data_IF_540193499406
#
_entry.id   IF_540193499406
#
_cell.length_a   1.000
_cell.length_b   1.000
_cell.length_c   1.000
_cell.angle_alpha   90.00
_cell.angle_beta   90.00
_cell.angle_gamma   90.00
#
_symmetry.space_group_name_H-M   'P 1'
#
loop_
_entity.id
_entity.type
_entity.pdbx_description
1 polymer ?
#
# COMPACT_ATOMS: atom_id res chain seq x y z
N UNK A 1 -0.30 -5.25 -6.96
CA UNK A 1 0.03 -5.96 -8.09
C UNK A 1 0.98 -6.86 -7.40
N UNK A 2 1.07 -7.74 -7.68
CA UNK A 2 1.66 -8.77 -7.64
C UNK A 2 2.42 -9.31 -8.85
N UNK A 3 3.75 -9.29 -8.92
CA UNK A 3 4.61 -9.95 -10.30
C UNK A 3 5.45 -11.09 -9.50
N UNK A 4 5.76 -11.93 -10.93
CA UNK A 4 6.40 -13.22 -11.12
C UNK A 4 7.61 -12.54 -10.92
N UNK A 5 9.06 -12.77 -10.67
CA UNK A 5 10.52 -12.34 -9.97
C UNK A 5 11.32 -12.95 -11.22
N UNK A 6 10.58 -14.15 -11.76
CA UNK A 6 11.26 -14.86 -12.98
C UNK A 6 11.76 -14.33 -14.55
N UNK A 7 10.73 -13.41 -14.32
CA UNK A 7 10.47 -12.42 -15.46
C UNK A 7 11.52 -10.83 -15.48
N UNK A 8 12.45 -11.00 -14.61
CA UNK A 8 13.14 -9.78 -14.53
C UNK A 8 14.32 -10.73 -14.85
N UNK A 9 15.05 -10.27 -15.27
CA UNK A 9 16.91 -10.10 -15.29
C UNK A 9 17.59 -9.98 -13.41
N UNK A 10 18.51 -11.04 -13.26
CA UNK A 10 19.19 -10.67 -12.24
C UNK A 10 19.54 -9.12 -11.23
N UNK A 11 20.23 -8.58 -11.82
CA UNK A 11 20.71 -7.37 -11.86
C UNK A 11 19.97 -6.96 -11.13
N UNK A 12 18.51 -6.13 -11.76
CA UNK A 12 17.22 -5.67 -11.34
C UNK A 12 16.99 -6.16 -9.86
N UNK A 13 17.14 -7.29 -9.99
CA UNK A 13 16.48 -8.03 -8.24
C UNK A 13 17.50 -7.72 -7.66
N UNK A 14 18.55 -7.69 -7.98
CA UNK A 14 19.84 -7.65 -6.76
C UNK A 14 19.79 -6.11 -6.31
N UNK A 15 19.48 -4.57 -7.50
CA UNK A 15 19.29 -3.37 -6.86
C UNK A 15 17.70 -3.19 -6.09
N UNK A 16 16.65 -4.04 -7.18
CA UNK A 16 15.62 -4.12 -6.45
C UNK A 16 15.52 -4.03 -4.58
N UNK A 17 16.26 -5.46 -4.27
CA UNK A 17 16.70 -6.10 -3.00
C UNK A 17 17.65 -5.11 -2.11
N UNK A 18 18.57 -4.67 -2.60
CA UNK A 18 19.38 -3.26 -1.88
C UNK A 18 18.48 -2.16 -1.71
N UNK A 19 17.88 -1.71 -2.87
CA UNK A 19 16.59 -0.66 -2.39
C UNK A 19 15.65 -0.73 -1.16
N UNK A 20 15.44 -1.90 -1.38
CA UNK A 20 14.29 -2.22 -0.35
C UNK A 20 14.61 -2.76 0.81
N UNK A 21 16.03 -3.03 1.09
CA UNK A 21 16.62 -3.29 2.03
C UNK A 21 17.03 -2.53 3.06
N UNK A 22 17.84 -1.23 2.42
CA UNK A 22 17.80 0.16 2.81
C UNK A 22 16.34 0.88 3.36
N UNK A 23 15.45 1.07 2.59
CA UNK A 23 14.06 1.70 2.58
C UNK A 23 13.71 0.81 4.20
N UNK A 24 13.97 -0.60 4.26
CA UNK A 24 13.13 -1.70 5.45
C UNK A 24 13.98 -1.20 6.62
N UNK A 25 15.38 -0.63 6.28
CA UNK A 25 16.52 -0.41 7.46
C UNK A 25 15.67 0.72 8.10
N UNK A 26 15.71 2.19 6.45
CA UNK A 26 15.34 3.35 7.41
C UNK A 26 13.85 3.58 7.89
N UNK A 27 13.08 2.52 7.43
CA UNK A 27 11.41 2.54 8.12
C UNK A 27 11.71 1.69 9.70
N UNK A 28 12.47 0.72 9.31
CA UNK A 28 12.97 0.35 10.89
C UNK A 28 13.61 1.31 12.10
N UNK A 29 14.43 2.59 11.63
CA UNK A 29 15.17 3.34 12.33
C UNK A 29 14.41 4.45 12.67
N UNK A 30 13.01 4.52 11.71
CA UNK A 30 12.33 5.94 12.02
C UNK A 30 10.86 5.59 12.69
N UNK A 31 10.50 4.23 12.64
CA UNK A 31 9.52 3.51 13.25
C UNK A 31 9.22 4.30 14.66
N UNK A 32 8.13 4.78 14.95
CA UNK A 32 7.81 4.90 16.51
C UNK A 32 7.90 3.71 17.41
N UNK A 33 8.51 2.81 17.30
CA UNK A 33 8.73 1.82 18.29
C UNK A 33 7.83 2.02 19.77
N UNK A 34 7.85 3.21 20.19
CA UNK A 34 7.06 3.01 21.59
C UNK A 34 6.08 3.38 21.08
N UNK A 35 5.48 3.70 20.65
CA UNK A 35 3.61 4.11 20.41
C UNK A 35 3.29 2.56 20.46
N UNK A 36 4.09 1.07 19.71
CA UNK A 36 3.95 -0.05 20.17
C UNK A 36 4.29 -0.90 21.34
N UNK A 37 4.49 0.07 22.69
CA UNK A 37 4.46 -0.33 23.82
C UNK A 37 3.04 -0.11 24.39
N UNK A 38 2.36 0.78 23.88
CA UNK A 38 1.11 0.17 24.45
C UNK A 38 0.40 -1.10 23.66
N UNK A 39 -0.21 -1.67 24.44
CA UNK A 39 -1.05 -2.59 24.08
C UNK A 39 -2.34 -2.95 22.89
N UNK A 40 -2.89 -1.86 23.39
CA UNK A 40 -3.95 -1.47 22.31
C UNK A 40 -3.52 -1.01 21.46
N UNK A 41 -2.39 -0.20 20.39
CA UNK A 41 -2.15 0.02 19.54
C UNK A 41 -1.09 -1.33 19.16
N UNK A 42 -0.62 -2.06 19.66
CA UNK A 42 0.27 -3.52 19.27
C UNK A 42 -0.87 -4.05 18.64
N UNK A 43 -2.17 -4.30 19.33
CA UNK A 43 -3.04 -5.05 18.88
C UNK A 43 -3.77 -4.59 17.33
N UNK A 44 -3.95 -3.22 17.40
CA UNK A 44 -4.60 -2.89 16.31
C UNK A 44 -3.45 -2.88 15.30
N UNK A 45 -2.21 -2.76 15.64
CA UNK A 45 -1.24 -3.21 14.10
C UNK A 45 -1.39 -4.44 13.77
N UNK A 46 -1.00 -5.93 14.90
CA UNK A 46 -1.36 -7.24 14.43
C UNK A 46 -2.27 -7.17 13.89
N UNK A 47 -3.38 -6.86 14.45
CA UNK A 47 -4.83 -7.31 13.62
C UNK A 47 -5.07 -6.49 12.39
N UNK A 48 -4.68 -5.49 12.09
CA UNK A 48 -4.85 -4.56 10.80
C UNK A 48 -3.50 -5.52 9.58
N UNK A 49 -2.12 -5.76 10.23
CA UNK A 49 -1.43 -7.09 9.64
C UNK A 49 -2.12 -7.91 9.38
N UNK A 50 -2.43 -9.10 10.11
CA UNK A 50 -3.68 -9.71 9.71
C UNK A 50 -4.61 -9.81 8.62
N UNK A 51 -5.39 -8.63 8.96
CA UNK A 51 -6.84 -7.97 8.03
C UNK A 51 -5.79 -8.26 6.62
N UNK A 52 -4.93 -7.18 6.25
CA UNK A 52 -4.10 -7.24 5.11
C UNK A 52 -3.54 -8.74 4.87
N UNK A 53 -3.32 -9.64 5.37
CA UNK A 53 -2.90 -10.41 4.93
C UNK A 53 -3.91 -11.56 4.64
N UNK A 54 -5.06 -11.56 4.55
CA UNK A 54 -6.08 -12.06 4.79
C UNK A 54 -6.67 -11.27 3.15
N UNK A 55 -6.47 -9.99 2.58
CA UNK A 55 -6.92 -9.38 1.75
C UNK A 55 -6.03 -10.13 0.46
N UNK A 56 -4.72 -10.24 1.22
CA UNK A 56 -3.60 -10.02 0.13
C UNK A 56 -3.59 -11.56 -0.44
N UNK A 57 -4.04 -12.45 0.06
CA UNK A 57 -4.42 -13.77 -0.23
C UNK A 57 -5.66 -13.98 -1.09
N UNK A 58 -6.22 -12.71 -1.50
CA UNK A 58 -7.85 -12.53 -1.69
C UNK A 58 -7.32 -12.01 -3.35
N UNK A 59 -6.05 -12.97 -3.87
CA UNK A 59 -5.83 -12.28 -5.89
C UNK A 59 -6.60 -12.74 -6.66
N UNK A 60 -6.41 -12.23 -7.94
CA UNK A 60 -6.75 -12.81 -9.18
C UNK A 60 -5.73 -12.29 -10.00
N UNK A 61 -4.88 -13.66 -11.04
CA UNK A 61 -4.51 -14.00 -11.99
C UNK A 61 -5.09 -12.74 -13.10
N UNK A 62 -4.65 -11.89 -13.86
CA UNK A 62 -4.72 -10.86 -14.59
C UNK A 62 -4.30 -11.19 -15.98
N UNK A 63 -2.90 -11.45 -16.09
CA UNK A 63 -1.70 -11.77 -16.99
C UNK A 63 -1.10 -13.00 -16.50
N UNK A 64 -0.44 -13.76 -17.29
CA UNK A 64 0.51 -14.63 -16.82
C UNK A 64 1.50 -13.82 -16.30
N UNK A 65 1.79 -14.43 -15.08
CA UNK A 65 2.69 -13.56 -13.88
C UNK A 65 2.41 -11.81 -13.67
N UNK A 66 1.39 -12.07 -14.07
CA UNK A 66 0.66 -10.55 -13.47
C UNK A 66 -0.48 -10.89 -12.49
N UNK A 67 -0.52 -10.56 -10.98
CA UNK A 67 -1.94 -10.88 -10.05
C UNK A 67 -1.82 -9.67 -9.43
N UNK A 68 -3.77 -9.22 -9.25
CA UNK A 68 -4.10 -8.29 -8.58
C UNK A 68 -4.68 -8.85 -7.50
N UNK A 69 -4.66 -7.92 -6.38
CA UNK A 69 -4.99 -8.24 -5.02
C UNK A 69 -5.32 -6.68 -4.71
N UNK A 70 -6.38 -6.25 -3.30
CA UNK A 70 -6.81 -5.25 -2.90
C UNK A 70 -5.38 -4.79 -1.80
N UNK A 71 -4.95 -3.64 -1.81
CA UNK A 71 -3.42 -3.42 -1.07
C UNK A 71 -3.52 -2.80 0.15
N UNK A 72 -4.67 -1.66 0.51
CA UNK A 72 -5.18 -1.64 2.02
C UNK A 72 -4.03 -0.82 2.17
N UNK A 73 -3.14 -1.00 1.81
CA UNK A 73 -1.96 0.22 2.33
C UNK A 73 -2.15 1.59 2.77
N UNK A 74 -2.78 2.33 1.85
CA UNK A 74 -3.21 3.57 1.97
C UNK A 74 -3.85 3.59 3.81
N UNK A 75 -4.58 2.57 3.98
CA UNK A 75 -5.13 2.67 5.44
C UNK A 75 -4.41 2.47 6.45
N UNK A 76 -3.42 2.04 6.31
CA UNK A 76 -2.77 1.46 6.96
C UNK A 76 -1.69 2.40 7.44
N UNK A 77 -0.83 2.96 6.50
CA UNK A 77 -0.25 4.37 6.47
C UNK A 77 -0.92 5.22 7.27
N UNK A 78 -2.21 5.65 6.77
CA UNK A 78 -3.09 6.54 7.52
C UNK A 78 -3.02 6.47 9.07
N UNK A 79 -3.23 5.24 9.36
CA UNK A 79 -2.91 4.73 10.98
C UNK A 79 -1.76 4.67 11.61
N UNK A 80 -0.69 4.68 10.87
CA UNK A 80 0.11 4.16 11.62
C UNK A 80 2.11 4.76 11.58
N UNK A 81 1.78 5.23 10.10
CA UNK A 81 2.74 6.15 8.98
C UNK A 81 3.31 5.38 8.51
N UNK A 82 3.57 5.83 7.76
CA UNK A 82 4.67 5.92 6.72
C UNK A 82 5.80 4.09 7.10
N UNK A 83 6.31 4.45 8.18
CA UNK A 83 7.49 3.37 8.46
C UNK A 83 6.95 2.40 9.06
N UNK A 84 5.52 2.06 10.06
CA UNK A 84 5.30 0.88 9.97
C UNK A 84 4.36 0.33 9.42
N UNK A 85 3.54 1.06 8.10
CA UNK A 85 3.04 0.66 6.96
C UNK A 85 4.48 0.10 6.26
N UNK A 86 5.24 0.51 5.86
CA UNK A 86 6.13 -0.78 5.40
C UNK A 86 6.70 -1.77 6.16
N UNK A 87 6.84 -1.86 7.14
CA UNK A 87 7.29 -2.45 7.94
C UNK A 87 5.69 -3.86 8.27
N UNK A 88 4.53 -3.57 8.53
CA UNK A 88 3.51 -4.46 8.33
C UNK A 88 3.05 -5.16 7.13
N UNK A 89 3.43 -4.16 5.58
CA UNK A 89 3.23 -4.84 4.46
C UNK A 89 4.29 -5.64 3.68
N UNK A 90 5.97 -5.52 4.80
CA UNK A 90 6.65 -6.63 4.37
C UNK A 90 6.09 -7.63 5.47
N UNK A 91 5.82 -7.53 6.40
CA UNK A 91 5.20 -9.04 7.09
C UNK A 91 4.35 -9.46 6.37
N UNK A 92 3.18 -8.90 6.52
CA UNK A 92 2.32 -9.33 4.98
C UNK A 92 2.59 -10.36 3.86
N UNK A 93 3.65 -9.83 3.21
CA UNK A 93 3.86 -10.00 2.02
C UNK A 93 4.90 -11.42 2.71
N UNK A 94 5.62 -11.48 3.34
CA UNK A 94 6.25 -12.34 4.03
C UNK A 94 5.41 -13.76 4.30
N UNK A 95 4.15 -13.29 4.92
CA UNK A 95 3.61 -14.21 5.29
C UNK A 95 2.53 -14.82 3.74
N UNK A 96 2.50 -14.05 2.97
CA UNK A 96 1.91 -14.37 1.66
C UNK A 96 2.56 -15.34 0.76
N UNK A 97 4.14 -14.91 0.86
CA UNK A 97 5.12 -15.75 0.37
C UNK A 97 5.75 -17.22 1.11
N UNK A 98 5.37 -17.17 2.17
CA UNK A 98 5.81 -18.38 3.18
C UNK A 98 4.65 -19.31 3.09
N UNK A 99 3.31 -18.87 2.74
CA UNK A 99 1.80 -19.77 2.34
C UNK A 99 2.05 -20.52 1.14
N UNK A 100 1.77 -19.33 -0.05
CA UNK A 100 1.94 -19.79 -1.62
C UNK A 100 2.95 -20.60 -1.67
N UNK A 101 4.26 -20.44 -1.03
CA UNK A 101 5.28 -21.74 -1.15
C UNK A 101 6.06 -21.47 -3.02
N UNK A 102 5.76 -19.72 -3.02
CA UNK A 102 6.47 -19.33 -4.18
C UNK A 102 7.38 -18.65 -3.94
N UNK A 103 8.62 -18.96 -5.30
CA UNK A 103 10.01 -18.44 -5.25
C UNK A 103 10.15 -16.94 -4.77
N UNK A 104 11.28 -16.47 -3.86
CA UNK A 104 12.15 -15.45 -3.07
C UNK A 104 12.37 -14.34 -4.56
N UNK A 105 12.44 -14.95 -5.43
CA UNK A 105 13.07 -13.86 -6.37
C UNK A 105 12.41 -12.43 -6.86
N UNK A 106 10.67 -12.80 -6.40
CA UNK A 106 10.02 -11.52 -6.67
C UNK A 106 9.82 -11.28 -5.35
N UNK A 107 10.33 -11.20 -4.11
CA UNK A 107 10.03 -11.03 -2.91
C UNK A 107 10.17 -9.25 -2.76
N UNK A 108 11.14 -8.67 -2.95
CA UNK A 108 12.00 -7.89 -2.95
C UNK A 108 10.99 -6.57 -4.11
N UNK A 109 11.02 -6.59 -5.31
CA UNK A 109 10.10 -5.93 -6.60
C UNK A 109 8.45 -5.73 -5.58
N UNK A 110 7.83 -6.93 -5.13
CA UNK A 110 6.58 -6.85 -4.44
C UNK A 110 6.71 -6.17 -3.12
N UNK A 111 7.04 -6.35 -2.69
CA UNK A 111 7.41 -5.20 -1.53
C UNK A 111 7.76 -4.31 -1.78
N UNK A 112 8.12 -3.48 -2.47
CA UNK A 112 8.37 -2.00 -2.97
C UNK A 112 6.86 -2.26 -4.12
N UNK A 113 6.60 -2.11 -4.81
CA UNK A 113 5.56 -2.61 -5.42
C UNK A 113 4.13 -2.35 -4.81
N UNK A 114 3.68 -3.58 -3.88
CA UNK A 114 2.64 -3.42 -2.83
C UNK A 114 2.60 -2.76 -1.74
N UNK A 115 3.61 -2.47 -1.14
CA UNK A 115 3.80 -1.73 -0.08
C UNK A 115 4.56 -0.41 -0.29
N UNK A 116 6.17 -0.05 -0.48
CA UNK A 116 6.72 1.02 0.04
C UNK A 116 6.30 2.12 -0.69
N UNK A 117 6.41 1.68 -2.12
CA UNK A 117 5.92 2.77 -3.19
C UNK A 117 4.25 3.19 -2.80
N UNK A 118 3.29 2.56 -2.46
CA UNK A 118 1.43 3.02 -2.34
C UNK A 118 1.59 3.88 -0.98
N UNK A 119 3.01 3.57 0.23
CA UNK A 119 3.00 3.68 1.68
C UNK A 119 3.79 5.49 1.46
N UNK A 120 4.68 5.39 0.81
CA UNK A 120 5.21 6.71 0.41
C UNK A 120 4.26 7.28 -0.98
N UNK A 121 3.62 7.31 -1.33
CA UNK A 121 2.93 7.87 -2.65
C UNK A 121 1.53 8.42 -1.47
N UNK A 122 1.33 7.73 -0.69
CA UNK A 122 0.54 7.83 0.71
C UNK A 122 0.77 9.17 1.37
N UNK A 123 1.37 9.21 1.86
CA UNK A 123 2.33 9.85 2.71
C UNK A 123 2.73 11.37 2.07
N UNK A 124 3.26 11.27 0.72
CA UNK A 124 3.21 12.57 0.20
C UNK A 124 2.00 12.96 -0.57
N UNK A 125 0.85 12.53 -0.55
CA UNK A 125 -0.06 13.12 -0.83
C UNK A 125 -0.94 13.48 0.58
N UNK A 126 -1.35 12.93 1.61
CA UNK A 126 -1.28 13.12 3.04
C UNK A 126 -1.05 14.58 3.26
N UNK A 127 0.70 14.75 3.04
CA UNK A 127 1.30 15.99 3.05
C UNK A 127 0.89 17.21 2.11
N UNK A 128 0.85 17.03 1.05
CA UNK A 128 0.49 17.55 -0.06
C UNK A 128 -1.28 18.17 0.35
N UNK A 129 -1.96 17.70 0.76
CA UNK A 129 -3.47 17.55 0.74
C UNK A 129 -3.36 18.54 2.20
N UNK A 130 -2.77 17.87 3.13
CA UNK A 130 -2.83 18.67 4.49
C UNK A 130 -2.71 20.72 3.94
N UNK A 131 -1.52 20.50 3.23
CA UNK A 131 -1.06 22.17 2.86
C UNK A 131 -2.09 23.03 2.12
N UNK A 132 -2.96 22.19 0.88
CA UNK A 132 -3.59 22.92 -0.01
C UNK A 132 -5.13 22.49 0.34
N UNK A 133 -5.76 21.98 1.26
CA UNK A 133 -7.12 21.70 1.13
C UNK A 133 -7.25 21.78 3.01
N UNK A 134 -8.41 22.18 2.94
CA UNK A 134 -9.08 22.34 4.68
C UNK A 134 -8.99 21.11 5.41
N UNK A 135 -8.38 21.34 7.06
CA UNK A 135 -8.74 20.20 7.64
C UNK A 135 -10.33 19.80 8.06
N UNK A 136 -11.11 19.15 6.97
CA UNK A 136 -12.15 18.76 7.90
C UNK A 136 -12.62 17.16 7.79
N UNK A 137 -13.50 16.81 8.58
CA UNK A 137 -13.43 15.39 8.46
C UNK A 137 -13.62 14.79 6.85
N UNK A 138 -14.92 15.54 6.16
CA UNK A 138 -14.91 15.26 4.61
C UNK A 138 -14.00 15.32 4.02
N UNK A 139 -13.15 16.03 4.56
CA UNK A 139 -11.55 16.25 2.89
C UNK A 139 -10.56 15.13 3.83
N UNK A 140 -10.90 14.35 5.21
CA UNK A 140 -9.84 13.29 5.35
C UNK A 140 -10.32 11.91 4.78
N UNK A 141 -11.81 11.75 4.82
CA UNK A 141 -12.56 10.54 4.35
C UNK A 141 -12.37 10.62 3.03
N UNK A 142 -12.61 11.21 2.60
CA UNK A 142 -13.14 11.49 0.70
C UNK A 142 -11.48 11.45 0.14
N UNK A 143 -10.45 12.63 0.45
CA UNK A 143 -9.80 12.69 -0.28
C UNK A 143 -8.47 11.88 -0.20
N UNK A 144 -8.34 11.87 1.61
CA UNK A 144 -7.30 10.97 2.17
C UNK A 144 -7.21 9.20 1.94
N UNK A 145 -8.23 9.51 2.29
CA UNK A 145 -8.97 7.91 2.25
C UNK A 145 -9.38 7.09 1.30
N UNK A 146 -10.62 8.05 0.35
CA UNK A 146 -10.88 7.14 -0.73
C UNK A 146 -9.88 7.64 -2.19
N UNK A 147 -9.94 9.24 -2.70
CA UNK A 147 -9.23 9.46 -3.64
C UNK A 147 -8.04 9.19 -3.66
N UNK A 148 -7.13 9.49 -2.45
CA UNK A 148 -5.86 9.09 -2.22
C UNK A 148 -5.50 7.33 -3.06
N UNK A 149 -6.38 6.94 -1.80
CA UNK A 149 -6.65 5.11 -2.20
C UNK A 149 -6.17 4.94 -4.06
N UNK A 150 -7.46 5.51 -4.61
CA UNK A 150 -7.74 5.17 -5.84
C UNK A 150 -6.59 5.52 -6.72
N UNK A 151 -6.03 6.55 -6.44
CA UNK A 151 -4.93 7.44 -7.15
C UNK A 151 -3.47 6.53 -6.94
N UNK A 152 -3.04 6.19 -5.76
CA UNK A 152 -2.35 5.55 -5.40
C UNK A 152 -2.53 4.28 -5.84
N UNK A 153 -3.41 3.30 -5.94
CA UNK A 153 -3.24 2.25 -6.79
C UNK A 153 -3.21 2.00 -8.32
N UNK A 154 -3.83 3.27 -8.30
CA UNK A 154 -3.76 3.55 -10.78
C UNK A 154 -1.74 3.66 -10.43
N UNK A 155 -1.42 4.65 -9.48
CA UNK A 155 0.06 4.44 -9.84
C UNK A 155 1.07 3.53 -9.70
N UNK A 156 0.68 2.88 -8.77
CA UNK A 156 1.03 1.92 -8.52
C UNK A 156 1.30 0.38 -9.41
N UNK A 157 -0.04 0.51 -10.24
CA UNK A 157 -0.57 -0.20 -11.55
C UNK A 157 0.33 -0.29 -12.65
N UNK A 158 0.40 1.64 -12.70
CA UNK A 158 1.16 1.40 -13.72
C UNK A 158 2.62 1.35 -13.43
N UNK A 159 2.82 1.43 -12.40
CA UNK A 159 4.64 0.98 -12.32
C UNK A 159 5.30 -0.17 -12.49
N UNK A 160 4.18 -1.22 -12.04
CA UNK A 160 4.08 -2.40 -11.92
C UNK A 160 4.19 -2.71 -13.44
N UNK A 161 3.42 -2.79 -14.75
CA UNK A 161 3.20 -2.61 -16.05
C UNK A 161 4.22 -2.08 -16.67
N UNK A 162 5.08 -0.86 -16.26
CA UNK A 162 6.10 -0.26 -16.71
C UNK A 162 7.17 -1.30 -16.83
N UNK A 163 7.30 -1.77 -15.47
CA UNK A 163 8.56 -2.75 -15.28
C UNK A 163 8.54 -3.66 -16.16
N UNK A 164 7.39 -4.63 -16.56
CA UNK A 164 6.92 -5.72 -17.21
C UNK A 164 7.35 -5.51 -18.17
N UNK A 165 6.85 -4.11 -18.78
CA UNK A 165 7.41 -3.63 -20.31
C UNK A 165 8.87 -3.76 -20.17
N UNK A 166 9.71 -2.74 -19.70
CA UNK A 166 10.82 -2.85 -19.45
C UNK A 166 11.82 -4.29 -19.20
N UNK A 167 10.90 -5.28 -18.73
CA UNK A 167 11.77 -6.70 -18.78
C UNK A 167 11.71 -7.08 -20.15
N UNK A 168 10.60 -6.78 -20.63
CA UNK A 168 10.85 -7.09 -22.11
C UNK A 168 9.66 -8.87 -21.74
N UNK A 169 9.14 -8.70 -20.45
CA UNK A 169 7.77 -10.09 -20.62
C UNK A 169 6.71 -9.86 -21.28
N UNK A 170 6.63 -8.41 -21.43
CA UNK A 170 5.19 -8.04 -22.35
C UNK A 170 5.28 -6.40 -23.11
N UNK A 171 4.94 -6.41 -24.10
CA UNK A 171 4.63 -5.31 -24.70
C UNK A 171 3.89 -4.42 -24.44
N UNK A 172 3.97 -2.99 -24.36
CA UNK A 172 2.95 -2.06 -23.42
C UNK A 172 1.90 -2.07 -24.33
N UNK A 173 1.99 -2.57 -25.95
CA UNK A 173 0.83 -2.71 -26.65
C UNK A 173 0.01 -3.86 -26.45
N UNK A 174 0.47 -4.81 -25.77
CA UNK A 174 -0.26 -5.96 -24.95
C UNK A 174 -1.46 -5.46 -23.77
N UNK A 175 -0.35 -4.70 -23.39
CA UNK A 175 -1.01 -4.67 -21.55
C UNK A 175 -1.96 -3.48 -21.85
N UNK A 176 -1.62 -2.41 -22.72
CA UNK A 176 -2.62 -1.13 -22.97
C UNK A 176 -3.97 -1.19 -23.55
N UNK A 177 -4.39 -2.71 -24.23
CA UNK A 177 -5.23 -3.53 -24.25
C UNK A 177 -6.08 -4.15 -23.57
N UNK A 178 -5.12 -4.87 -22.31
CA UNK A 178 -5.52 -5.97 -21.91
C UNK A 178 -5.66 -5.83 -20.10
N UNK A 179 -4.76 -4.99 -19.55
CA UNK A 179 -4.36 -4.75 -18.57
C UNK A 179 -5.17 -2.93 -17.92
N UNK A 180 -4.28 -2.47 -18.87
CA UNK A 180 -4.63 -0.62 -18.63
C UNK A 180 -5.91 -0.47 -18.40
N UNK A 181 -6.92 -0.70 -19.32
CA UNK A 181 -7.94 0.09 -19.59
C UNK A 181 -9.14 -0.29 -18.30
N UNK A 182 -8.98 -1.67 -17.25
CA UNK A 182 -9.47 -2.09 -16.52
C UNK A 182 -8.89 -1.29 -15.29
N UNK A 183 -7.90 -0.80 -15.30
CA UNK A 183 -7.23 0.16 -13.81
C UNK A 183 -8.31 1.28 -12.68
N UNK A 184 -9.76 1.37 -13.93
CA UNK A 184 -10.39 2.67 -13.20
C UNK A 184 -11.63 1.29 -12.12
N UNK A 185 -11.48 0.13 -12.73
CA UNK A 185 -12.30 -0.99 -12.12
C UNK A 185 -11.88 -1.56 -11.21
N UNK A 186 -10.69 -1.64 -11.51
CA UNK A 186 -9.58 -2.51 -10.52
C UNK A 186 -9.51 -1.75 -9.38
N UNK A 187 -9.01 -0.30 -9.42
CA UNK A 187 -8.51 0.38 -8.23
C UNK A 187 -9.88 1.12 -7.33
N UNK A 188 -11.13 0.97 -8.27
CA UNK A 188 -12.22 1.53 -7.82
C UNK A 188 -12.52 1.20 -6.41
N UNK A 189 -12.80 -0.35 -6.31
CA UNK A 189 -12.67 -1.39 -4.71
C UNK A 189 -11.70 -0.76 -4.15
N UNK A 190 -10.49 -0.65 -4.71
CA UNK A 190 -9.70 -0.17 -3.41
C UNK A 190 -9.72 1.01 -2.63
N UNK A 191 -10.20 2.32 -3.60
CA UNK A 191 -10.61 3.13 -2.87
C UNK A 191 -11.66 3.53 -2.15
N UNK A 192 -12.73 2.89 -2.32
CA UNK A 192 -13.61 2.28 -1.45
C UNK A 192 -13.88 1.91 -0.24
N UNK A 193 -12.72 0.55 0.10
CA UNK A 193 -12.48 0.13 1.19
C UNK A 193 -11.55 0.94 1.85
N UNK A 194 -10.75 1.21 1.09
CA UNK A 194 -9.48 2.67 2.14
C UNK A 194 -10.32 4.06 2.89
N UNK A 195 -11.69 4.24 1.80
CA UNK A 195 -12.52 5.51 2.15
C UNK A 195 -13.50 5.01 3.17
N UNK A 196 -13.91 3.54 3.63
CA UNK A 196 -14.87 3.81 4.34
C UNK A 196 -14.22 2.82 5.88
N UNK A 197 -13.35 2.08 5.72
CA UNK A 197 -11.94 1.93 7.25
C UNK A 197 -11.82 3.66 7.30
N UNK A 198 -11.38 4.19 6.59
CA UNK A 198 -10.96 5.52 7.70
C UNK A 198 -12.44 6.40 8.14
N UNK A 199 -13.76 5.91 7.41
CA UNK A 199 -14.75 6.96 8.02
C UNK A 199 -15.13 5.62 9.14
N UNK A 200 -15.08 4.66 9.29
CA UNK A 200 -15.69 4.20 10.64
C UNK A 200 -14.22 4.25 11.76
N UNK A 201 -12.65 4.33 11.34
CA UNK A 201 -12.49 4.68 12.02
C UNK A 201 -12.33 6.09 12.61
N UNK A 202 -12.05 6.87 12.00
CA UNK A 202 -12.47 8.44 12.14
C UNK A 202 -13.70 8.71 13.09
N UNK A 203 -14.65 7.91 12.81
CA UNK A 203 -15.96 8.01 13.62
C UNK A 203 -15.91 8.01 14.53
N UNK A 204 -14.88 6.31 14.79
CA UNK A 204 -15.36 5.75 16.57
C UNK A 204 -13.79 5.18 16.89
N UNK A 205 -13.04 5.66 16.26
CA UNK A 205 -12.02 5.38 17.13
C UNK A 205 -10.73 6.16 16.58
N UNK A 206 -11.21 7.56 16.66
CA UNK A 206 -10.07 8.26 15.85
C UNK A 206 -8.40 8.28 16.37
N UNK A 207 -8.28 7.66 17.84
CA UNK A 207 -6.90 7.24 18.03
C UNK A 207 -6.29 6.05 17.99
N UNK A 208 -6.94 5.57 16.65
CA UNK A 208 -6.23 4.14 15.92
C UNK A 208 -5.47 4.96 14.77
N UNK A 209 -6.14 6.59 14.53
CA UNK A 209 -5.81 7.10 13.24
C UNK A 209 -4.45 7.97 13.14
N UNK A 210 -3.39 7.88 13.14
CA UNK A 210 -2.29 8.64 13.15
C UNK A 210 -2.02 10.06 12.92
N UNK A 211 -2.68 9.73 11.31
CA UNK A 211 -2.62 11.29 10.64
C UNK A 211 -4.24 12.01 10.69
N UNK A 212 -4.74 11.70 11.64
CA UNK A 212 -6.06 12.11 11.87
C UNK A 212 -6.33 12.82 13.60
N UNK A 213 -6.61 14.41 14.25
CA UNK A 213 -6.70 14.53 15.25
C UNK A 213 -7.95 15.46 15.12
N UNK A 214 -9.09 14.88 16.29
CA UNK A 214 -10.16 15.51 16.29
C UNK A 214 -10.15 16.76 16.36
N UNK A 215 -9.06 17.05 17.32
CA UNK A 215 -8.72 18.88 17.35
C UNK A 215 -8.74 19.63 16.19
N UNK A 216 -7.82 18.88 15.14
CA UNK A 216 -7.62 19.45 14.33
C UNK A 216 -8.72 20.14 12.74
N UNK A 217 -9.32 18.36 12.67
CA UNK A 217 -10.31 18.49 11.57
C UNK A 217 -11.90 18.61 12.38
N UNK A 218 -12.40 18.83 13.23
CA UNK A 218 -13.60 19.08 13.92
C UNK A 218 -14.08 20.43 14.52
N UNK A 219 -12.54 21.09 14.54
CA UNK A 219 -12.78 22.91 15.13
C UNK A 219 -12.67 23.58 14.23
N UNK A 220 -14.44 23.56 14.01
CA UNK A 220 -14.71 24.52 12.62
C UNK A 220 -16.17 24.23 12.27
N UNK A 221 -16.81 23.85 13.03
CA UNK A 221 -18.28 23.54 13.56
C UNK A 221 -18.61 24.26 14.60
#
# INVERSE_FOLDING_TARGET
>A
MTIDGTLFPMPLIWVATLLYVLTLALAGRLAPWRKLRDLEQLNVFLGAVVALLILWHMDVQVQSGLSFHLLGVTAITLMFGWSLAVIGASLVLLGVTLNAGVGWEGFALNAILAGVVPATLTQCFLILIRWYLPKQFFVYVLVNGFLTAGVVGVLSGYLATSLLVVSGAYSYADLRETVLPFFPLMFMPEAFLNGWILAILVAFKPQWVYSFSDEQYLKGK
#
